data_IF_493550004495
#
_entry.id   IF_493550004495
#
_cell.length_a   1.000
_cell.length_b   1.000
_cell.length_c   1.000
_cell.angle_alpha   90.00
_cell.angle_beta   90.00
_cell.angle_gamma   90.00
#
_symmetry.space_group_name_H-M   'P 1'
#
loop_
_entity.id
_entity.type
_entity.pdbx_description
1 polymer ?
#
# COMPACT_ATOMS: atom_id res chain seq x y z
N UNK A 1 -0.41 10.38 3.97
CA UNK A 1 -0.85 9.08 3.43
C UNK A 1 -0.15 8.84 2.46
N UNK A 2 0.68 8.31 2.12
CA UNK A 2 1.44 8.05 0.74
C UNK A 2 0.57 7.17 0.02
N UNK A 3 1.07 7.05 -1.65
CA UNK A 3 0.28 6.21 -2.53
C UNK A 3 1.18 5.94 -3.70
N UNK A 4 1.29 4.98 -3.69
CA UNK A 4 3.03 4.42 -4.96
C UNK A 4 2.45 4.49 -5.74
N UNK A 5 3.16 4.85 -7.04
CA UNK A 5 3.05 5.02 -7.94
C UNK A 5 2.20 3.64 -8.84
N UNK A 6 0.88 3.94 -9.54
CA UNK A 6 0.19 3.09 -10.71
C UNK A 6 -0.83 2.36 -9.63
N UNK A 7 -0.69 2.79 -7.98
CA UNK A 7 -2.07 2.29 -7.22
C UNK A 7 -3.56 3.14 -8.21
N UNK A 8 -4.33 1.67 -7.72
CA UNK A 8 -5.93 2.41 -7.83
C UNK A 8 -6.61 2.43 -6.72
N UNK A 9 -7.26 2.92 -6.61
CA UNK A 9 -7.98 3.06 -5.63
C UNK A 9 -9.65 3.28 -5.61
N UNK A 10 -10.36 1.90 -6.16
CA UNK A 10 -11.52 2.00 -6.48
C UNK A 10 -12.78 1.75 -5.34
N UNK A 11 -14.11 2.20 -5.26
CA UNK A 11 -15.38 2.27 -4.41
C UNK A 11 -15.09 3.92 -3.66
N UNK A 12 -16.37 3.94 -2.86
CA UNK A 12 -16.40 4.37 -1.97
C UNK A 12 -15.73 4.08 -0.32
N UNK A 13 -14.36 4.36 -0.54
CA UNK A 13 -13.51 3.20 0.71
C UNK A 13 -12.86 4.51 1.14
N UNK A 14 -12.49 4.64 2.17
CA UNK A 14 -11.57 5.14 3.06
C UNK A 14 -10.08 4.94 3.60
N UNK A 15 -9.39 5.40 3.03
CA UNK A 15 -7.66 5.07 3.60
C UNK A 15 -7.20 5.73 4.24
N UNK A 16 -7.15 5.10 5.83
CA UNK A 16 -6.75 5.81 6.92
C UNK A 16 -5.62 7.00 6.95
N UNK A 17 -5.88 7.88 7.85
CA UNK A 17 -4.24 8.89 8.37
C UNK A 17 -3.22 7.74 8.31
N UNK A 18 -2.57 8.45 7.45
CA UNK A 18 -0.93 7.31 8.08
C UNK A 18 -0.79 6.60 7.40
N UNK A 19 -1.51 5.86 6.58
CA UNK A 19 -1.52 4.43 6.04
C UNK A 19 -0.94 4.74 4.42
N UNK A 20 0.24 3.44 4.49
CA UNK A 20 0.93 3.66 2.58
C UNK A 20 0.69 2.44 1.97
N UNK A 21 -0.21 2.86 0.78
CA UNK A 21 -0.07 2.19 -0.40
C UNK A 21 0.86 1.96 -1.27
N UNK A 22 0.98 0.98 -1.50
CA UNK A 22 2.31 0.28 -2.25
C UNK A 22 2.07 0.90 -4.04
N UNK A 23 3.49 0.30 -4.43
CA UNK A 23 2.76 0.70 -6.27
C UNK A 23 2.40 -0.48 -6.77
N UNK A 24 1.21 -0.41 -7.85
CA UNK A 24 0.84 -1.13 -8.85
C UNK A 24 -0.33 -2.12 -8.13
N UNK A 25 -0.63 -1.32 -6.75
CA UNK A 25 -1.74 -2.03 -6.26
C UNK A 25 -3.25 -1.94 -6.43
N UNK A 26 -4.26 -2.61 -6.41
CA UNK A 26 -5.92 -2.24 -5.91
C UNK A 26 -6.16 -2.85 -5.34
N UNK A 27 -6.73 -1.40 -4.42
CA UNK A 27 -7.07 -1.39 -3.11
C UNK A 27 -9.20 -1.15 -3.38
N UNK A 28 -9.32 -2.13 -3.12
CA UNK A 28 -11.26 -2.51 -3.21
C UNK A 28 -11.76 -2.24 -1.68
N UNK A 29 -11.60 -2.64 -0.27
CA UNK A 29 -11.40 -2.49 0.54
C UNK A 29 -10.80 -0.96 1.56
N UNK A 30 -11.67 -0.40 2.68
CA UNK A 30 -11.25 0.12 3.37
C UNK A 30 -10.04 0.00 3.96
N UNK A 31 -8.93 0.90 3.97
CA UNK A 31 -7.55 0.70 4.43
C UNK A 31 -7.54 1.34 6.07
N UNK A 32 -7.13 0.69 7.12
CA UNK A 32 -7.04 1.23 8.45
C UNK A 32 -5.80 2.41 8.49
N UNK A 33 -6.13 3.45 9.60
CA UNK A 33 -5.00 4.32 9.76
C UNK A 33 -3.56 3.45 9.93
N UNK A 34 -2.34 4.24 10.08
CA UNK A 34 -1.10 3.61 10.20
C UNK A 34 -0.68 2.35 9.90
N UNK A 35 -1.30 1.56 8.47
CA UNK A 35 -1.04 0.31 8.14
C UNK A 35 -0.43 0.37 6.71
N UNK A 36 0.09 -0.58 6.19
CA UNK A 36 0.82 -0.75 4.90
C UNK A 36 0.08 -1.60 4.03
N UNK A 37 -0.98 -1.49 2.87
CA UNK A 37 -1.93 -2.30 2.02
C UNK A 37 -1.04 -2.30 0.31
N UNK A 38 -0.91 -3.37 0.04
CA UNK A 38 -0.32 -3.78 -1.51
C UNK A 38 -0.72 -4.99 -2.21
N UNK A 39 -1.00 -5.00 -3.19
CA UNK A 39 -1.21 -6.35 -3.54
C UNK A 39 -2.36 -6.11 -5.05
N UNK A 40 -3.01 -6.95 -5.89
CA UNK A 40 -4.00 -6.75 -7.21
C UNK A 40 -4.34 -8.62 -6.38
N UNK A 41 -5.87 -8.30 -5.89
CA UNK A 41 -6.23 -7.37 -4.92
C UNK A 41 -5.51 -6.97 -3.47
N UNK A 42 -5.44 -5.19 -2.94
CA UNK A 42 -4.44 -5.00 -1.97
C UNK A 42 -5.19 -5.79 -0.81
N UNK A 43 -3.66 -6.37 0.05
CA UNK A 43 -4.55 -6.77 1.24
C UNK A 43 -2.97 -6.38 2.60
N UNK A 44 -3.73 -5.73 3.92
CA UNK A 44 -3.22 -5.59 4.74
C UNK A 44 -1.57 -6.16 4.79
N UNK A 45 -0.35 -5.67 4.79
CA UNK A 45 1.00 -6.24 4.69
C UNK A 45 1.85 -5.54 5.77
N UNK A 46 1.27 -5.08 6.63
CA UNK A 46 2.40 -4.39 7.80
C UNK A 46 1.97 -3.21 7.95
N UNK A 47 2.60 -2.42 8.55
CA UNK A 47 2.97 -1.03 9.40
C UNK A 47 3.59 -0.45 8.52
N UNK A 48 3.60 1.21 8.12
CA UNK A 48 4.31 1.86 7.83
C UNK A 48 5.57 2.05 8.48
N UNK A 49 6.53 2.54 8.67
CA UNK A 49 8.35 2.79 9.27
C UNK A 49 7.96 3.97 10.18
N UNK A 50 7.01 4.98 9.44
CA UNK A 50 6.83 6.17 10.20
C UNK A 50 5.50 6.56 10.15
N UNK A 51 5.21 8.04 10.85
CA UNK A 51 3.45 8.37 11.38
C UNK A 51 3.14 8.87 10.24
N UNK A 52 4.04 9.44 9.06
CA UNK A 52 3.59 10.57 7.74
C UNK A 52 4.65 9.61 6.91
N UNK A 53 3.87 8.85 6.27
CA UNK A 53 4.94 7.87 5.24
C UNK A 53 4.98 8.51 3.94
N UNK A 54 4.14 9.70 3.59
CA UNK A 54 4.14 10.81 2.98
C UNK A 54 5.48 11.75 2.79
N UNK A 55 6.10 11.83 3.82
CA UNK A 55 7.19 12.72 4.20
C UNK A 55 8.41 11.80 4.14
N UNK A 56 8.72 10.93 4.19
CA UNK A 56 10.10 9.72 4.25
C UNK A 56 9.80 9.17 2.85
N UNK A 57 8.51 9.07 2.49
CA UNK A 57 8.69 8.20 0.91
C UNK A 57 8.90 6.93 0.95
N UNK A 58 9.03 6.21 1.50
CA UNK A 58 10.12 4.83 1.67
C UNK A 58 8.84 4.17 0.94
N UNK A 59 8.99 3.29 -0.44
CA UNK A 59 8.32 3.02 -1.11
C UNK A 59 8.69 1.59 -0.80
N UNK A 60 9.38 0.90 0.07
CA UNK A 60 9.69 -0.48 0.21
C UNK A 60 8.46 -1.44 1.66
N UNK A 61 7.91 -1.94 0.61
CA UNK A 61 6.80 -2.56 1.52
C UNK A 61 6.97 -4.16 1.88
N UNK A 62 7.21 -4.87 3.27
CA UNK A 62 7.18 -6.53 3.07
C UNK A 62 5.73 -6.95 2.80
N UNK A 63 5.66 -7.72 1.50
CA UNK A 63 4.98 -8.24 0.95
C UNK A 63 5.42 -9.70 2.05
N UNK A 64 4.58 -10.19 2.83
CA UNK A 64 4.72 -11.23 4.06
C UNK A 64 4.39 -12.88 2.98
N UNK A 65 4.22 -13.18 1.51
CA UNK A 65 3.79 -14.07 0.52
C UNK A 65 4.42 -14.00 -1.02
N UNK A 66 5.78 -15.02 -0.61
CA UNK A 66 6.76 -15.09 -1.17
C UNK A 66 6.55 -15.29 -2.71
N UNK A 67 5.36 -14.31 -3.57
CA UNK A 67 4.98 -14.54 -4.58
C UNK A 67 4.54 -13.44 -5.35
N UNK A 68 5.35 -12.13 -4.99
CA UNK A 68 5.84 -11.17 -5.14
C UNK A 68 7.56 -10.94 -5.16
N UNK A 69 7.87 -11.70 -6.22
CA UNK A 69 9.10 -11.35 -6.88
C UNK A 69 8.78 -10.50 -7.92
N UNK A 70 10.29 -9.57 -7.33
CA UNK A 70 10.61 -8.49 -8.20
C UNK A 70 10.08 -8.35 -9.60
N UNK A 71 9.17 -7.88 -9.79
CA UNK A 71 9.08 -7.11 -11.23
C UNK A 71 8.58 -8.11 -12.78
N UNK A 72 7.89 -8.81 -12.45
CA UNK A 72 7.59 -9.63 -14.09
C UNK A 72 6.92 -8.77 -14.76
N UNK A 73 7.04 -7.12 -15.12
CA UNK A 73 7.52 -6.59 -16.35
C UNK A 73 6.37 -5.41 -16.14
N UNK A 74 5.99 -4.34 -15.09
CA UNK A 74 5.67 -2.92 -15.49
C UNK A 74 7.10 -2.44 -15.59
#
# INVERSE_FOLDING_TARGET
MMIGAGAKILGNIEVGRGAKIGAGSVVLQPVPPHTTAAGVPARIVGKPGSDKPSMDMDQHFNGIHHTFEYGDGI
#
